data_IF_854780849686
#
_entry.id   IF_854780849686
#
_cell.length_a   1.000
_cell.length_b   1.000
_cell.length_c   1.000
_cell.angle_alpha   90.00
_cell.angle_beta   90.00
_cell.angle_gamma   90.00
#
_symmetry.space_group_name_H-M   'P 1'
#
loop_
_entity.id
_entity.type
_entity.pdbx_description
1 polymer ?
#
# COMPACT_ATOMS: atom_id res chain seq x y z
N UNK A 1 60.34 -28.55 -58.81
CA UNK A 1 60.22 -27.01 -59.91
C UNK A 1 60.39 -25.97 -58.47
N UNK A 2 61.94 -25.31 -58.70
CA UNK A 2 62.55 -24.79 -59.14
C UNK A 2 62.21 -23.56 -59.14
N UNK A 3 63.29 -22.17 -58.37
CA UNK A 3 63.21 -21.11 -58.19
C UNK A 3 62.71 -19.83 -59.68
N UNK A 4 62.65 -18.67 -59.49
CA UNK A 4 62.86 -17.54 -58.09
C UNK A 4 62.66 -16.50 -58.65
N UNK A 5 63.22 -15.24 -58.07
CA UNK A 5 63.34 -13.90 -58.52
C UNK A 5 63.17 -13.06 -59.58
N UNK A 6 63.44 -11.71 -59.41
CA UNK A 6 63.62 -10.59 -60.15
C UNK A 6 63.32 -9.53 -59.51
N UNK A 7 63.60 -8.59 -58.07
CA UNK A 7 64.31 -7.19 -58.30
C UNK A 7 63.95 -6.44 -59.44
N UNK A 8 63.73 -5.14 -59.07
CA UNK A 8 64.51 -4.07 -59.01
C UNK A 8 64.52 -3.08 -58.01
N UNK A 9 65.62 -2.15 -57.58
CA UNK A 9 65.90 -0.71 -57.27
C UNK A 9 65.99 0.34 -57.91
N UNK A 10 65.76 1.41 -57.88
CA UNK A 10 65.99 2.45 -58.22
C UNK A 10 66.53 3.55 -57.46
N UNK A 11 67.94 4.07 -56.59
CA UNK A 11 68.50 5.06 -55.82
C UNK A 11 68.78 6.62 -56.84
N UNK A 12 68.61 7.55 -56.41
CA UNK A 12 69.36 8.45 -56.33
C UNK A 12 69.48 9.70 -55.33
N UNK A 13 70.30 11.01 -55.45
CA UNK A 13 71.45 10.94 -54.18
C UNK A 13 71.48 12.25 -53.43
N UNK A 14 72.38 11.95 -52.25
CA UNK A 14 73.17 13.36 -51.84
C UNK A 14 73.00 14.36 -50.62
N UNK A 15 74.21 14.60 -49.92
CA UNK A 15 74.66 15.82 -49.20
C UNK A 15 74.08 15.36 -47.99
N UNK A 16 75.24 15.79 -46.77
CA UNK A 16 76.51 15.85 -46.21
C UNK A 16 76.17 16.55 -45.43
N UNK A 17 77.06 16.85 -43.99
CA UNK A 17 77.56 16.63 -43.04
C UNK A 17 76.63 17.59 -42.09
N UNK A 18 76.66 17.04 -40.22
CA UNK A 18 76.91 17.66 -39.44
C UNK A 18 76.69 17.23 -37.95
N UNK A 19 77.38 17.09 -37.10
CA UNK A 19 77.47 16.64 -36.13
C UNK A 19 76.94 17.36 -34.88
N UNK A 20 75.96 17.11 -33.71
CA UNK A 20 75.35 17.59 -32.88
C UNK A 20 74.90 16.31 -31.93
N UNK A 21 75.16 16.07 -30.75
CA UNK A 21 74.89 15.36 -29.43
C UNK A 21 73.48 16.32 -28.69
N UNK A 22 72.36 15.66 -28.93
CA UNK A 22 71.72 16.21 -27.54
C UNK A 22 70.43 14.92 -27.44
N UNK A 23 70.65 14.53 -26.20
CA UNK A 23 69.73 13.28 -25.65
C UNK A 23 68.64 14.29 -25.55
N UNK A 24 67.67 13.05 -25.98
CA UNK A 24 66.46 13.46 -25.56
C UNK A 24 65.76 12.07 -24.74
N UNK A 25 65.35 11.89 -23.50
CA UNK A 25 64.70 11.13 -22.90
C UNK A 25 63.21 10.85 -23.96
N UNK A 26 63.79 9.49 -24.04
CA UNK A 26 62.01 8.56 -24.45
C UNK A 26 60.94 8.20 -23.01
N UNK A 27 59.78 9.30 -23.13
CA UNK A 27 59.06 9.77 -22.20
C UNK A 27 58.65 8.44 -22.24
N UNK A 28 58.31 7.04 -21.85
CA UNK A 28 56.94 6.21 -21.83
C UNK A 28 55.69 6.49 -21.42
N UNK A 29 54.61 6.96 -21.84
CA UNK A 29 53.38 7.35 -21.42
C UNK A 29 52.49 6.14 -21.53
N UNK A 30 52.57 5.65 -19.96
CA UNK A 30 51.97 4.96 -19.04
C UNK A 30 50.39 5.20 -19.16
N UNK A 31 49.57 5.10 -20.27
CA UNK A 31 48.14 5.12 -20.24
C UNK A 31 47.60 4.38 -19.25
N UNK A 32 46.73 5.70 -18.12
CA UNK A 32 46.44 5.33 -17.09
C UNK A 32 44.94 5.10 -17.67
N UNK A 33 44.14 3.58 -18.17
CA UNK A 33 42.87 3.68 -18.19
C UNK A 33 42.05 3.93 -16.75
N UNK A 34 41.31 4.93 -16.90
CA UNK A 34 40.31 5.25 -16.05
C UNK A 34 39.28 4.39 -15.99
N UNK A 35 38.70 3.16 -15.17
CA UNK A 35 37.56 2.60 -15.27
C UNK A 35 36.76 3.37 -14.35
N UNK A 36 36.11 4.25 -14.71
CA UNK A 36 34.88 4.93 -14.01
C UNK A 36 34.01 3.72 -13.47
N UNK A 37 34.37 3.94 -12.14
CA UNK A 37 32.96 3.03 -11.30
C UNK A 37 32.22 3.42 -11.19
N UNK A 38 31.00 2.95 -12.68
CA UNK A 38 30.00 4.16 -12.53
C UNK A 38 28.78 3.94 -10.94
N UNK A 39 29.24 4.62 -9.69
CA UNK A 39 28.72 4.92 -8.85
C UNK A 39 27.55 5.04 -8.85
N UNK A 40 26.77 3.69 -8.70
CA UNK A 40 24.73 3.80 -8.76
C UNK A 40 24.48 5.05 -7.99
N UNK A 41 23.52 5.58 -8.97
CA UNK A 41 22.67 6.82 -8.28
C UNK A 41 21.94 6.59 -7.09
N UNK A 42 22.30 7.42 -5.63
CA UNK A 42 21.37 6.87 -4.35
C UNK A 42 20.08 6.59 -4.92
N UNK A 43 19.11 5.85 -4.62
CA UNK A 43 18.28 5.30 -5.15
C UNK A 43 17.42 6.82 -4.36
N UNK A 44 16.55 7.48 -5.44
CA UNK A 44 15.98 8.60 -5.07
C UNK A 44 14.77 8.09 -3.92
N UNK A 45 15.27 8.69 -2.78
CA UNK A 45 14.10 8.55 -1.33
C UNK A 45 12.87 8.53 -1.99
N UNK A 46 12.22 7.10 -1.60
CA UNK A 46 11.14 7.31 -2.05
C UNK A 46 9.96 8.55 -1.59
N UNK A 47 10.02 8.87 -1.80
CA UNK A 47 8.63 10.24 -1.75
C UNK A 47 7.75 9.93 -0.92
N UNK A 48 7.33 10.42 0.49
CA UNK A 48 5.96 10.66 0.49
C UNK A 48 5.30 11.65 0.45
N UNK A 49 3.81 10.85 0.23
CA UNK A 49 2.47 11.51 -0.34
C UNK A 49 1.90 10.21 -0.94
N UNK A 50 1.41 11.08 -2.20
CA UNK A 50 0.70 10.27 -2.86
C UNK A 50 0.88 10.45 -4.40
N UNK A 51 0.94 8.98 -4.57
CA UNK A 51 1.46 9.31 -6.45
C UNK A 51 0.66 7.98 -7.25
N UNK A 52 0.46 8.97 -8.59
CA UNK A 52 -0.92 8.32 -9.35
C UNK A 52 0.38 7.11 -10.58
N UNK A 53 -0.15 5.49 -10.20
CA UNK A 53 0.89 4.92 -11.54
C UNK A 53 -0.22 4.08 -12.34
N UNK A 54 -0.23 4.17 -13.09
CA UNK A 54 -1.13 3.29 -14.21
C UNK A 54 -3.05 3.56 -13.77
N UNK A 55 -3.52 2.61 -13.46
CA UNK A 55 -4.78 2.90 -12.80
C UNK A 55 -4.93 2.68 -11.19
N UNK A 56 -3.59 2.84 -10.63
CA UNK A 56 -4.15 3.24 -9.03
C UNK A 56 -3.24 4.26 -8.68
N UNK A 57 -3.78 5.10 -7.47
CA UNK A 57 -3.34 5.77 -6.66
C UNK A 57 -2.57 5.42 -5.41
N UNK A 58 -1.10 5.77 -4.73
CA UNK A 58 -0.58 5.31 -3.98
C UNK A 58 -0.04 6.23 -2.87
N UNK A 59 -0.45 6.58 -1.63
CA UNK A 59 -0.32 7.44 -0.42
C UNK A 59 0.75 6.85 0.61
N UNK A 60 1.32 7.29 0.80
CA UNK A 60 2.54 6.50 1.69
C UNK A 60 2.90 8.18 2.71
N UNK A 61 2.34 8.06 3.91
CA UNK A 61 2.62 9.00 5.36
C UNK A 61 3.93 8.88 5.46
N UNK A 62 4.69 9.91 6.23
CA UNK A 62 6.06 9.61 6.89
C UNK A 62 6.50 8.80 7.64
N UNK A 63 7.05 7.60 7.39
CA UNK A 63 7.34 6.58 8.41
C UNK A 63 8.19 6.94 9.51
N UNK A 64 8.52 8.20 9.88
CA UNK A 64 9.13 8.47 10.90
C UNK A 64 7.46 9.25 11.41
N UNK A 65 6.32 8.97 11.30
CA UNK A 65 5.43 9.46 12.24
C UNK A 65 5.08 10.67 11.83
N UNK A 66 5.04 12.06 12.50
CA UNK A 66 4.26 13.53 12.66
C UNK A 66 3.17 13.87 12.21
N UNK A 67 3.20 14.62 10.97
CA UNK A 67 1.59 15.52 11.13
C UNK A 67 1.45 15.79 9.34
N UNK A 68 1.76 14.42 9.12
CA UNK A 68 1.43 14.16 7.41
C UNK A 68 0.44 14.28 7.33
N UNK A 69 -0.50 15.01 6.31
CA UNK A 69 -1.54 14.77 5.96
C UNK A 69 -1.73 15.05 4.56
N UNK A 70 -0.87 13.86 3.99
CA UNK A 70 -0.97 13.69 2.06
C UNK A 70 -2.68 12.71 1.75
N UNK A 71 -2.59 11.80 2.81
CA UNK A 71 -3.74 11.00 2.57
C UNK A 71 -4.98 12.21 2.91
N UNK A 72 -5.48 12.68 3.40
CA UNK A 72 -6.32 13.60 3.84
C UNK A 72 -6.51 14.88 2.55
N UNK A 73 -5.18 15.09 2.15
CA UNK A 73 -5.26 16.01 1.15
C UNK A 73 -5.55 15.48 -0.05
N UNK A 74 -5.30 13.96 -0.87
CA UNK A 74 -5.66 13.16 -1.86
C UNK A 74 -7.20 13.22 -2.19
N UNK A 75 -7.91 12.79 -0.62
CA UNK A 75 -8.99 12.23 -0.67
C UNK A 75 -9.98 13.95 -0.75
N UNK A 76 -9.22 14.81 -0.18
CA UNK A 76 -9.94 16.28 -0.50
C UNK A 76 -9.52 16.86 -2.02
N UNK A 77 -8.60 16.55 -2.63
CA UNK A 77 -8.58 16.55 -4.14
C UNK A 77 -9.35 16.03 -4.86
N UNK A 78 -9.70 14.91 -4.96
CA UNK A 78 -10.82 14.10 -5.40
C UNK A 78 -12.39 14.07 -5.08
N UNK A 79 -12.80 14.41 -3.76
CA UNK A 79 -13.85 14.81 -3.53
C UNK A 79 -13.91 16.50 -4.38
N UNK A 80 -13.17 17.32 -4.16
CA UNK A 80 -13.26 18.70 -4.75
C UNK A 80 -13.60 18.46 -6.51
N UNK A 81 -13.06 17.84 -6.98
CA UNK A 81 -13.03 17.22 -8.75
C UNK A 81 -14.41 16.73 -8.93
N UNK A 82 -15.03 16.61 -7.98
CA UNK A 82 -16.98 15.74 -8.06
C UNK A 82 -17.62 17.62 -8.62
N UNK A 83 -18.62 16.94 -9.07
CA UNK A 83 -19.62 18.19 -10.51
C UNK A 83 -21.29 17.61 -9.50
N UNK A 84 -21.49 18.52 -9.95
CA UNK A 84 -23.31 18.40 -9.75
C UNK A 84 -23.83 16.67 -10.42
N UNK A 85 -24.53 15.87 -9.89
CA UNK A 85 -24.58 14.90 -10.19
C UNK A 85 -23.29 13.53 -10.34
N UNK A 86 -22.59 13.94 -9.74
CA UNK A 86 -21.54 12.65 -9.08
C UNK A 86 -22.39 12.58 -8.16
N UNK A 87 -21.30 11.34 -7.63
CA UNK A 87 -21.29 11.09 -5.79
C UNK A 87 -20.56 10.25 -5.51
N UNK A 88 -20.08 10.74 -3.76
CA UNK A 88 -19.39 10.49 -2.87
C UNK A 88 -19.93 9.17 -1.64
N UNK A 89 -19.65 8.24 -1.56
CA UNK A 89 -19.31 7.45 -0.22
C UNK A 89 -18.44 7.65 0.27
N UNK A 90 -18.26 7.52 2.06
CA UNK A 90 -17.31 7.03 3.29
C UNK A 90 -18.45 6.40 3.82
N UNK A 91 -17.10 5.54 4.60
CA UNK A 91 -17.34 4.64 5.22
C UNK A 91 -16.15 4.90 5.89
N UNK A 92 -16.30 5.24 7.57
CA UNK A 92 -15.55 6.18 8.24
C UNK A 92 -15.34 5.20 10.02
N UNK A 93 -14.51 4.64 10.21
CA UNK A 93 -14.70 4.22 11.87
C UNK A 93 -14.21 5.30 12.51
N UNK A 94 -13.33 6.10 12.77
CA UNK A 94 -13.12 7.91 13.10
C UNK A 94 -12.61 8.56 12.56
N UNK A 95 -13.73 9.97 12.82
CA UNK A 95 -13.25 10.46 12.43
C UNK A 95 -14.12 11.97 13.27
N UNK A 96 -12.94 12.94 13.53
CA UNK A 96 -12.81 14.14 14.25
C UNK A 96 -12.06 15.46 13.57
N UNK A 97 -12.66 16.60 14.03
CA UNK A 97 -12.24 18.00 13.07
C UNK A 97 -10.72 18.40 13.28
N UNK A 98 -10.01 18.02 14.09
CA UNK A 98 -8.68 18.43 14.31
C UNK A 98 -8.32 18.87 13.02
N UNK A 99 -7.62 20.30 12.87
CA UNK A 99 -6.94 21.21 11.78
C UNK A 99 -7.03 20.70 10.01
N UNK A 100 -5.64 19.25 11.01
CA UNK A 100 -5.12 18.65 9.42
C UNK A 100 -6.13 17.81 8.52
N UNK A 101 -7.15 17.35 9.42
CA UNK A 101 -8.51 16.12 9.36
C UNK A 101 -9.64 17.09 8.67
N UNK A 102 -10.40 18.48 9.62
CA UNK A 102 -11.17 19.31 9.22
C UNK A 102 -11.58 19.14 8.11
N UNK A 103 -10.48 19.25 6.82
CA UNK A 103 -10.52 19.81 5.70
C UNK A 103 -11.83 18.42 4.86
N UNK A 104 -11.40 17.02 5.46
CA UNK A 104 -11.78 15.80 4.60
C UNK A 104 -13.50 16.39 4.59
N UNK A 105 -14.07 17.07 6.08
CA UNK A 105 -15.18 17.04 5.78
C UNK A 105 -15.84 18.32 5.59
N UNK A 106 -14.76 19.27 5.16
CA UNK A 106 -15.06 20.17 4.56
C UNK A 106 -15.48 20.02 3.16
N UNK A 107 -14.54 19.34 2.45
CA UNK A 107 -14.34 19.42 1.34
C UNK A 107 -16.01 18.49 0.80
N UNK A 108 -16.75 17.46 1.37
CA UNK A 108 -17.93 16.49 1.94
C UNK A 108 -18.90 17.73 2.16
N UNK A 109 -18.71 18.50 2.45
CA UNK A 109 -19.83 19.82 2.92
C UNK A 109 -20.25 20.49 1.35
N UNK A 110 -19.07 20.82 1.00
CA UNK A 110 -18.83 21.64 -0.32
C UNK A 110 -19.34 20.74 -1.61
N UNK A 111 -19.25 19.35 -1.81
CA UNK A 111 -19.82 19.04 -2.18
C UNK A 111 -21.36 18.48 -2.63
N UNK A 112 -21.38 18.19 -0.93
CA UNK A 112 -23.38 18.20 -1.28
C UNK A 112 -23.54 19.96 -1.82
N UNK A 113 -23.28 20.68 -1.57
CA UNK A 113 -23.63 22.04 -1.72
C UNK A 113 -23.74 22.22 -3.48
N UNK A 114 -22.61 21.85 -3.70
CA UNK A 114 -22.64 21.55 -5.54
C UNK A 114 -23.52 20.64 -5.65
N UNK A 115 -24.04 20.06 -5.44
CA UNK A 115 -25.31 19.05 -5.60
C UNK A 115 -24.50 17.90 -6.46
N UNK A 116 -23.56 17.45 -5.71
CA UNK A 116 -23.23 16.00 -5.35
C UNK A 116 -23.78 15.08 -4.74
N UNK A 117 -24.48 13.53 -4.83
CA UNK A 117 -24.71 12.40 -3.60
C UNK A 117 -23.84 12.47 -2.82
N UNK A 118 -24.08 13.15 -1.21
CA UNK A 118 -22.82 12.49 -0.77
C UNK A 118 -23.59 12.41 0.64
N UNK A 119 -22.97 10.89 1.10
CA UNK A 119 -23.03 10.07 1.87
C UNK A 119 -22.06 9.37 2.93
N UNK A 120 -22.29 9.18 4.29
CA UNK A 120 -21.44 8.54 5.21
C UNK A 120 -21.80 7.80 5.96
N UNK A 121 -21.25 6.75 6.23
CA UNK A 121 -21.54 5.61 7.37
C UNK A 121 -20.41 6.13 8.02
N UNK A 122 -20.53 6.70 9.44
CA UNK A 122 -19.76 6.32 10.82
C UNK A 122 -19.29 5.47 12.02
N UNK A 123 -18.64 4.77 12.23
CA UNK A 123 -18.26 3.69 12.75
C UNK A 123 -18.93 4.45 14.68
N UNK A 124 -19.03 4.13 15.52
CA UNK A 124 -18.94 4.26 16.95
C UNK A 124 -17.36 3.41 17.79
N UNK A 125 -17.06 4.50 18.77
CA UNK A 125 -16.33 3.55 19.06
C UNK A 125 -17.05 3.38 20.79
N UNK A 126 -17.23 2.13 21.51
CA UNK A 126 -17.12 1.19 22.61
C UNK A 126 -16.78 2.24 23.80
N UNK A 127 -15.88 2.95 23.54
CA UNK A 127 -15.23 3.64 24.86
C UNK A 127 -15.36 5.09 24.88
N UNK A 128 -15.39 5.71 23.68
CA UNK A 128 -16.08 6.96 23.17
C UNK A 128 -17.05 7.51 22.34
N UNK A 129 -18.16 6.42 22.71
CA UNK A 129 -19.39 6.60 21.93
C UNK A 129 -19.86 7.90 21.07
N UNK A 130 -19.20 9.27 21.79
CA UNK A 130 -19.69 10.82 21.46
C UNK A 130 -18.24 11.27 20.45
N UNK A 131 -17.36 10.32 20.34
CA UNK A 131 -16.37 10.97 19.50
C UNK A 131 -16.33 11.92 17.97
N UNK A 132 -17.46 10.56 17.10
CA UNK A 132 -17.69 11.44 15.87
C UNK A 132 -18.40 12.40 15.96
N UNK A 133 -19.53 12.64 16.79
CA UNK A 133 -20.65 13.77 16.63
C UNK A 133 -20.54 14.79 15.87
N UNK A 134 -19.05 15.93 16.45
CA UNK A 134 -18.86 16.50 16.16
C UNK A 134 -18.54 16.82 14.61
N UNK A 135 -18.36 15.53 13.97
CA UNK A 135 -18.17 15.75 12.24
C UNK A 135 -19.59 15.44 12.03
N UNK A 136 -20.28 14.46 12.63
CA UNK A 136 -21.61 13.82 11.95
C UNK A 136 -22.44 15.49 12.29
N UNK A 137 -22.72 16.07 13.41
CA UNK A 137 -23.46 17.46 13.48
C UNK A 137 -23.09 18.04 11.81
N UNK A 138 -21.56 18.51 11.75
CA UNK A 138 -21.32 19.37 10.78
C UNK A 138 -21.97 19.15 8.88
N UNK A 139 -21.33 17.56 9.09
CA UNK A 139 -22.09 16.82 7.86
C UNK A 139 -23.71 17.02 7.67
N UNK A 140 -24.41 16.34 8.52
CA UNK A 140 -25.67 16.40 8.53
C UNK A 140 -26.44 17.80 8.30
N UNK A 141 -25.59 18.90 9.57
CA UNK A 141 -25.97 20.61 9.25
C UNK A 141 -25.84 20.57 7.87
N UNK A 142 -25.04 20.02 6.73
CA UNK A 142 -25.21 20.65 5.36
C UNK A 142 -25.59 19.80 4.34
N UNK A 143 -26.94 18.93 4.72
CA UNK A 143 -27.86 18.07 3.98
C UNK A 143 -27.06 16.52 3.77
N UNK A 144 -26.02 16.46 4.52
CA UNK A 144 -25.16 15.22 4.07
C UNK A 144 -26.02 13.87 4.89
N UNK A 145 -26.42 13.13 4.18
CA UNK A 145 -26.96 12.01 5.08
C UNK A 145 -25.59 10.84 5.57
N UNK A 146 -25.91 10.97 6.68
CA UNK A 146 -24.85 9.79 7.47
C UNK A 146 -25.85 9.48 8.57
N UNK A 147 -25.46 7.96 8.09
CA UNK A 147 -25.66 6.76 9.43
C UNK A 147 -24.47 6.61 10.48
N UNK A 148 -24.80 6.21 11.38
CA UNK A 148 -23.91 6.05 12.58
C UNK A 148 -24.38 4.44 13.13
N UNK A 149 -23.26 3.58 13.20
CA UNK A 149 -23.74 2.24 13.61
C UNK A 149 -23.58 2.28 14.72
N UNK A 150 -24.16 1.94 15.88
CA UNK A 150 -23.89 1.42 17.84
C UNK A 150 -23.20 -0.23 17.39
N UNK A 151 -22.06 0.05 17.65
CA UNK A 151 -21.02 -0.68 17.40
C UNK A 151 -20.78 -0.82 15.78
N UNK A 152 -20.94 -2.40 15.47
CA UNK A 152 -21.00 -2.87 14.02
C UNK A 152 -21.88 -2.51 13.29
N UNK A 153 -22.12 -2.00 12.16
CA UNK A 153 -22.86 -2.21 11.00
C UNK A 153 -23.37 -3.60 10.75
N UNK A 154 -22.49 -4.71 10.50
CA UNK A 154 -22.53 -5.90 10.55
C UNK A 154 -23.23 -6.75 11.63
N UNK A 155 -23.58 -7.85 11.65
CA UNK A 155 -23.68 -8.99 12.23
C UNK A 155 -22.54 -10.09 12.18
N UNK A 156 -21.70 -10.82 13.34
CA UNK A 156 -21.01 -11.95 12.59
C UNK A 156 -21.81 -13.06 12.89
N UNK A 157 -21.21 -14.03 12.62
CA UNK A 157 -21.51 -15.14 12.30
C UNK A 157 -22.56 -15.94 13.57
N UNK A 158 -22.40 -15.09 14.81
CA UNK A 158 -23.14 -15.47 16.16
C UNK A 158 -24.50 -14.87 15.84
N UNK A 159 -24.90 -13.59 15.00
CA UNK A 159 -26.16 -12.92 14.97
C UNK A 159 -26.09 -11.65 15.56
N UNK A 160 -24.54 -11.49 16.07
CA UNK A 160 -24.03 -10.31 17.25
C UNK A 160 -23.33 -9.01 16.51
N UNK A 161 -23.38 -7.93 16.85
CA UNK A 161 -22.74 -6.35 16.90
C UNK A 161 -21.38 -6.29 17.12
N UNK A 162 -20.26 -7.41 17.83
CA UNK A 162 -19.78 -7.71 19.01
C UNK A 162 -18.40 -6.57 18.68
N UNK A 163 -18.12 -5.88 17.42
CA UNK A 163 -16.83 -5.23 17.06
C UNK A 163 -17.79 -3.71 16.49
N UNK A 164 -16.69 -2.84 16.06
CA UNK A 164 -16.66 -1.34 15.66
C UNK A 164 -16.99 -1.96 14.41
N UNK A 165 -17.83 -0.80 13.28
CA UNK A 165 -17.62 -0.32 12.02
C UNK A 165 -15.87 -0.10 11.77
N UNK A 166 -15.02 -0.94 11.32
CA UNK A 166 -13.92 -0.49 11.18
C UNK A 166 -13.23 0.04 9.51
N UNK A 167 -14.09 0.57 8.81
CA UNK A 167 -13.56 0.68 7.75
C UNK A 167 -13.58 1.92 7.25
N UNK A 168 -12.27 2.53 6.31
CA UNK A 168 -12.24 3.91 6.29
C UNK A 168 -11.83 3.64 4.18
N UNK A 169 -13.03 3.80 3.72
CA UNK A 169 -12.84 4.29 2.48
C UNK A 169 -13.97 5.12 2.02
N UNK A 170 -13.72 5.15 0.48
CA UNK A 170 -14.16 6.10 0.12
C UNK A 170 -14.43 5.32 -1.48
N UNK A 171 -15.53 6.02 -2.16
CA UNK A 171 -16.07 5.79 -3.16
C UNK A 171 -16.71 7.02 -3.86
N UNK A 172 -15.99 7.28 -5.16
CA UNK A 172 -16.22 8.52 -5.61
C UNK A 172 -16.30 7.99 -7.13
N UNK A 173 -17.81 7.99 -7.79
CA UNK A 173 -17.69 8.23 -9.16
C UNK A 173 -18.27 9.38 -9.91
N UNK A 174 -17.32 10.19 -11.08
CA UNK A 174 -17.64 11.00 -11.25
C UNK A 174 -18.05 10.97 -13.07
N UNK A 175 -19.57 10.86 -12.66
CA UNK A 175 -19.35 10.70 -14.29
C UNK A 175 -19.93 9.51 -15.30
N UNK A 176 -19.64 8.59 -14.28
CA UNK A 176 -18.93 6.46 -15.32
C UNK A 176 -17.80 6.71 -14.95
N UNK A 177 -16.61 7.57 -13.84
CA UNK A 177 -15.52 7.24 -13.89
C UNK A 177 -15.17 7.02 -12.32
N UNK A 178 -15.77 5.74 -12.07
CA UNK A 178 -15.65 4.89 -10.76
C UNK A 178 -14.16 4.99 -10.03
N UNK A 179 -14.00 5.34 -8.62
CA UNK A 179 -12.77 5.19 -7.91
C UNK A 179 -13.34 4.67 -6.23
N UNK A 180 -12.37 3.61 -6.09
CA UNK A 180 -12.59 3.03 -4.86
C UNK A 180 -11.24 3.39 -4.07
N UNK A 181 -11.02 3.86 -2.90
CA UNK A 181 -9.70 4.43 -2.08
C UNK A 181 -9.90 3.50 -0.88
N UNK A 182 -9.12 3.04 -0.31
CA UNK A 182 -9.35 2.05 0.87
C UNK A 182 -8.28 2.90 1.65
N UNK A 183 -7.90 3.04 3.07
CA UNK A 183 -6.78 3.46 3.73
C UNK A 183 -7.06 3.10 5.16
N UNK A 184 -5.47 2.99 5.68
CA UNK A 184 -5.45 2.46 7.28
C UNK A 184 -5.67 3.03 8.11
N UNK A 185 -5.77 4.49 7.50
CA UNK A 185 -5.97 6.31 8.41
C UNK A 185 -7.31 6.20 9.09
N UNK A 186 -7.18 5.83 10.52
CA UNK A 186 -8.23 6.85 11.38
C UNK A 186 -7.96 7.72 10.92
N UNK A 187 -9.09 8.75 11.07
CA UNK A 187 -8.83 10.04 10.71
C UNK A 187 -9.07 10.77 12.37
N UNK A 188 -7.84 10.71 13.00
CA UNK A 188 -7.79 11.43 14.63
C UNK A 188 -6.97 12.09 14.78
N UNK A 189 -6.35 12.61 15.88
CA UNK A 189 -5.07 13.49 16.07
C UNK A 189 -3.89 12.85 16.34
N UNK A 190 -4.42 11.38 16.98
CA UNK A 190 -3.59 10.34 17.12
C UNK A 190 -2.92 9.35 16.12
N UNK A 191 -3.64 9.25 15.12
CA UNK A 191 -3.22 8.42 13.90
C UNK A 191 -2.59 9.38 13.41
N UNK A 192 -2.63 10.42 13.21
CA UNK A 192 -2.25 11.91 12.39
C UNK A 192 -0.60 11.80 12.85
N UNK A 193 -0.72 11.57 14.29
CA UNK A 193 1.11 10.92 14.41
C UNK A 193 1.67 10.11 13.61
N UNK A 194 1.11 8.85 13.27
CA UNK A 194 1.52 8.02 12.60
C UNK A 194 1.66 7.42 11.25
N UNK A 195 2.27 6.64 10.85
CA UNK A 195 2.80 5.94 9.63
C UNK A 195 1.47 5.03 9.11
N UNK A 196 1.08 5.56 7.54
CA UNK A 196 -0.04 4.74 7.10
C UNK A 196 -0.44 4.69 5.56
N UNK A 197 -1.33 4.03 5.05
CA UNK A 197 -1.20 3.81 3.61
C UNK A 197 -2.72 4.12 3.01
N UNK A 198 -2.65 3.79 1.54
CA UNK A 198 -3.53 4.40 1.13
C UNK A 198 -3.90 3.83 -0.54
N UNK A 199 -4.48 2.83 -0.88
CA UNK A 199 -4.54 2.32 -1.97
C UNK A 199 -5.85 3.09 -2.98
N UNK A 200 -5.93 3.78 -4.08
CA UNK A 200 -6.83 3.82 -4.90
C UNK A 200 -6.73 3.32 -6.33
N UNK A 201 -7.94 2.43 -6.80
CA UNK A 201 -8.36 1.95 -7.92
C UNK A 201 -8.82 2.79 -8.67
N UNK A 202 -8.72 3.24 -9.83
CA UNK A 202 -9.40 3.85 -10.35
C UNK A 202 -10.01 2.99 -12.08
N UNK A 203 -11.33 3.43 -12.54
CA UNK A 203 -11.71 2.70 -13.60
C UNK A 203 -12.15 1.24 -13.31
N UNK A 204 -11.88 0.70 -12.39
CA UNK A 204 -12.52 -0.86 -11.67
C UNK A 204 -14.11 -1.08 -11.71
N UNK A 205 -15.13 -0.74 -12.14
CA UNK A 205 -16.44 -1.03 -12.20
C UNK A 205 -17.33 -2.04 -11.54
N UNK A 206 -16.28 -3.02 -11.62
CA UNK A 206 -16.82 -4.35 -10.93
C UNK A 206 -16.30 -4.48 -9.04
N UNK A 207 -15.31 -3.79 -9.23
CA UNK A 207 -14.49 -2.99 -7.64
C UNK A 207 -15.34 -2.53 -6.98
N UNK A 208 -15.84 -1.27 -7.84
CA UNK A 208 -16.74 0.02 -7.32
C UNK A 208 -18.16 -0.47 -6.93
N UNK A 209 -18.61 -1.58 -7.56
CA UNK A 209 -20.10 -1.84 -7.81
C UNK A 209 -20.30 -2.66 -6.46
N UNK A 210 -19.25 -3.31 -6.09
CA UNK A 210 -19.16 -4.52 -5.11
C UNK A 210 -18.57 -3.65 -3.68
N UNK A 211 -17.94 -2.70 -3.67
CA UNK A 211 -17.87 -1.70 -2.33
C UNK A 211 -18.96 -0.72 -2.03
N UNK A 212 -19.57 -0.48 -3.12
CA UNK A 212 -21.27 -0.05 -3.20
C UNK A 212 -22.30 -0.63 -2.70
N UNK A 213 -21.96 -1.80 -3.30
CA UNK A 213 -23.17 -2.77 -2.22
C UNK A 213 -22.91 -2.95 -1.22
N UNK A 214 -21.72 -2.77 -0.64
CA UNK A 214 -21.04 -3.36 0.44
C UNK A 214 -21.83 -1.81 1.40
N UNK A 215 -21.21 -0.93 1.01
CA UNK A 215 -21.68 0.45 1.43
C UNK A 215 -23.04 0.87 1.67
N UNK A 216 -24.29 0.22 0.94
CA UNK A 216 -25.11 0.59 1.22
C UNK A 216 -25.67 -0.26 2.05
N UNK A 217 -25.27 -1.73 2.68
CA UNK A 217 -25.85 -2.48 3.77
C UNK A 217 -24.96 -1.87 4.78
N UNK A 218 -23.80 -1.42 4.97
CA UNK A 218 -23.50 -0.81 6.07
C UNK A 218 -24.69 0.58 6.61
N UNK A 219 -24.83 0.96 5.42
CA UNK A 219 -25.54 2.17 5.56
C UNK A 219 -27.58 2.11 5.95
N UNK A 220 -27.47 0.87 5.39
CA UNK A 220 -29.20 0.57 5.85
C UNK A 220 -29.46 -0.64 7.10
N UNK A 221 -28.34 -1.23 7.35
CA UNK A 221 -28.05 -2.22 8.28
C UNK A 221 -28.59 -3.29 7.80
N UNK A 222 -29.23 -3.66 6.62
CA UNK A 222 -29.57 -4.91 5.94
C UNK A 222 -28.51 -5.50 5.47
N UNK A 223 -28.60 -6.65 5.67
CA UNK A 223 -27.82 -8.01 5.48
C UNK A 223 -28.53 -9.39 4.81
N UNK A 224 -29.95 -9.52 4.51
CA UNK A 224 -30.67 -10.70 4.05
C UNK A 224 -30.28 -11.00 3.05
N UNK A 225 -29.45 -12.03 3.01
CA UNK A 225 -29.04 -13.12 2.16
C UNK A 225 -27.26 -12.97 1.92
N UNK A 226 -26.63 -12.19 2.72
CA UNK A 226 -25.32 -11.47 2.88
C UNK A 226 -24.27 -13.27 3.52
N UNK A 227 -23.90 -13.69 2.39
CA UNK A 227 -23.36 -14.87 2.71
C UNK A 227 -21.29 -14.49 2.55
N UNK A 228 -21.02 -15.48 3.00
CA UNK A 228 -19.28 -15.20 2.62
C UNK A 228 -19.11 -15.48 1.48
N UNK A 229 -20.19 -16.04 0.49
CA UNK A 229 -19.64 -16.26 -0.76
C UNK A 229 -20.05 -14.58 -1.47
N UNK A 230 -21.09 -13.80 -0.73
CA UNK A 230 -20.65 -12.40 -1.64
C UNK A 230 -19.89 -11.45 -0.67
N UNK A 231 -19.20 -11.99 0.36
CA UNK A 231 -18.20 -10.69 0.85
C UNK A 231 -16.57 -11.17 -0.48
N UNK A 232 -16.68 -11.13 -1.59
CA UNK A 232 -15.85 -10.69 -2.23
C UNK A 232 -16.11 -10.31 -3.67
N UNK A 233 -15.47 -9.93 -4.28
CA UNK A 233 -15.11 -9.34 -5.60
C UNK A 233 -13.87 -9.62 -6.30
N UNK A 234 -13.76 -10.20 -7.56
CA UNK A 234 -12.45 -10.39 -8.39
C UNK A 234 -13.25 -8.88 -9.91
N UNK A 235 -12.68 -7.85 -9.23
CA UNK A 235 -12.32 -6.63 -11.22
C UNK A 235 -11.60 -6.96 -11.60
N UNK A 236 -11.48 -6.02 -12.91
CA UNK A 236 -10.17 -6.08 -13.50
C UNK A 236 -8.96 -5.86 -13.09
N UNK A 237 -9.00 -4.68 -11.89
CA UNK A 237 -7.88 -4.30 -11.29
C UNK A 237 -7.42 -4.62 -10.08
N UNK A 238 -8.31 -5.22 -9.82
CA UNK A 238 -8.34 -5.75 -7.91
C UNK A 238 -9.29 -6.49 -7.62
N UNK A 239 -9.05 -7.54 -6.64
CA UNK A 239 -9.81 -8.36 -5.79
C UNK A 239 -9.90 -7.70 -4.68
N UNK A 240 -11.28 -8.26 -3.91
CA UNK A 240 -11.86 -7.34 -2.57
C UNK A 240 -11.94 -8.08 -1.86
N UNK A 241 -12.15 -8.45 -0.36
CA UNK A 241 -12.78 -9.20 0.49
C UNK A 241 -13.35 -8.51 2.04
N UNK A 242 -14.57 -8.31 2.45
CA UNK A 242 -15.30 -7.66 3.84
C UNK A 242 -15.45 -8.45 4.93
N UNK A 243 -15.33 -7.88 5.46
CA UNK A 243 -15.43 -8.59 7.02
C UNK A 243 -17.06 -8.41 7.92
N UNK A 244 -17.63 -8.85 9.20
CA UNK A 244 -16.57 -9.69 9.27
C UNK A 244 -17.14 -11.24 8.36
N UNK A 245 -16.02 -12.32 8.44
CA UNK A 245 -16.19 -13.58 7.83
C UNK A 245 -15.66 -14.94 8.59
N UNK A 246 -15.94 -16.23 8.04
CA UNK A 246 -15.58 -16.91 8.69
C UNK A 246 -14.06 -17.60 8.18
N UNK A 247 -13.77 -17.61 6.77
CA UNK A 247 -12.57 -18.01 6.08
C UNK A 247 -11.50 -17.46 6.03
N UNK A 248 -10.20 -17.40 6.65
CA UNK A 248 -9.26 -16.49 6.30
C UNK A 248 -8.94 -16.08 5.47
N UNK A 249 -9.31 -14.74 4.81
CA UNK A 249 -9.18 -14.12 3.54
C UNK A 249 -7.72 -14.06 3.06
N UNK A 250 -6.86 -13.32 4.03
CA UNK A 250 -5.59 -13.09 3.93
C UNK A 250 -4.72 -14.42 3.61
N UNK A 251 -4.62 -15.65 4.61
CA UNK A 251 -4.08 -16.85 4.63
C UNK A 251 -4.45 -17.47 3.51
N UNK A 252 -5.54 -17.37 3.00
CA UNK A 252 -6.22 -18.25 1.24
C UNK A 252 -5.68 -17.55 0.24
N UNK A 253 -5.26 -16.36 0.12
CA UNK A 253 -4.65 -15.58 -0.68
C UNK A 253 -2.51 -15.78 -0.37
N UNK A 254 -2.34 -15.92 0.34
CA UNK A 254 -0.89 -16.50 0.43
C UNK A 254 -0.64 -17.53 0.57
N UNK A 255 -1.45 -18.54 0.03
CA UNK A 255 -1.70 -19.93 -0.19
C UNK A 255 -1.30 -19.78 -1.80
N UNK A 256 -1.82 -18.86 -2.39
CA UNK A 256 -1.23 -18.93 -3.63
C UNK A 256 -0.17 -18.54 -4.34
N UNK A 257 0.77 -18.71 -3.43
CA UNK A 257 2.00 -18.48 -3.34
C UNK A 257 2.57 -19.55 -3.73
N UNK A 258 3.09 -20.28 -4.68
CA UNK A 258 3.39 -21.47 -4.87
C UNK A 258 4.95 -21.33 -4.90
N UNK A 259 5.98 -20.83 -5.06
CA UNK A 259 7.26 -20.84 -5.28
C UNK A 259 8.01 -19.63 -5.40
N UNK A 260 9.37 -19.22 -5.04
CA UNK A 260 10.33 -18.15 -4.65
C UNK A 260 11.18 -18.78 -5.89
N UNK A 261 11.90 -17.69 -6.71
CA UNK A 261 13.21 -17.34 -6.78
C UNK A 261 14.19 -16.67 -6.40
N UNK A 262 15.26 -16.56 -7.19
CA UNK A 262 16.21 -15.65 -6.41
C UNK A 262 15.57 -14.13 -6.31
N UNK A 263 15.67 -13.39 -5.03
CA UNK A 263 15.62 -12.31 -5.06
C UNK A 263 14.08 -12.00 -4.43
N UNK A 264 13.19 -12.96 -5.00
CA UNK A 264 11.46 -12.95 -4.55
C UNK A 264 11.35 -12.68 -2.81
N UNK A 265 9.93 -12.27 -1.93
CA UNK A 265 10.17 -11.35 -0.71
C UNK A 265 8.38 -11.38 -0.65
N UNK A 266 8.22 -11.55 0.20
CA UNK A 266 7.24 -10.97 1.11
C UNK A 266 7.25 -10.10 1.96
N UNK A 267 7.18 -9.07 2.19
CA UNK A 267 6.99 -7.98 3.21
C UNK A 267 6.05 -7.41 3.56
N UNK A 268 5.42 -7.64 4.99
CA UNK A 268 4.42 -7.38 5.88
C UNK A 268 4.49 -5.92 6.65
N UNK A 269 4.25 -5.02 6.00
CA UNK A 269 3.75 -3.93 7.01
C UNK A 269 2.53 -3.95 8.05
N UNK A 270 2.62 -4.10 9.05
CA UNK A 270 1.13 -4.29 9.49
C UNK A 270 0.95 -3.66 11.21
N UNK A 271 -0.06 -2.78 11.38
CA UNK A 271 -0.18 -2.53 12.68
C UNK A 271 0.17 -3.05 13.85
N UNK A 272 -1.19 -4.45 13.79
CA UNK A 272 -1.47 -5.37 15.00
C UNK A 272 -0.93 -7.01 14.03
N UNK A 273 -0.29 -7.45 14.37
CA UNK A 273 0.15 -9.03 13.97
C UNK A 273 -0.53 -9.86 15.72
N UNK A 274 -1.50 -9.96 15.75
CA UNK A 274 -1.54 -11.40 17.29
C UNK A 274 -1.53 -12.95 16.77
N UNK A 275 -1.26 -13.13 18.10
CA UNK A 275 -1.47 -14.33 18.09
C UNK A 275 -2.51 -15.68 17.67
N UNK A 276 -3.66 -14.81 17.83
CA UNK A 276 -4.92 -15.37 17.49
C UNK A 276 -5.26 -15.05 15.91
N UNK A 277 -4.31 -15.63 14.86
CA UNK A 277 -3.97 -15.40 14.16
C UNK A 277 -3.06 -16.14 13.30
N UNK A 278 -3.35 -17.54 13.33
CA UNK A 278 -1.72 -18.57 13.35
C UNK A 278 -2.01 -18.82 11.56
N UNK A 279 -3.14 -18.64 11.21
CA UNK A 279 -3.22 -19.23 10.19
C UNK A 279 -2.15 -18.28 8.92
N UNK A 280 -2.57 -17.02 9.13
CA UNK A 280 -1.17 -16.40 8.33
C UNK A 280 -0.15 -16.60 8.75
N UNK A 281 0.65 -16.25 9.90
CA UNK A 281 2.19 -16.84 10.67
C UNK A 281 2.64 -18.35 9.70
N UNK A 282 1.65 -18.55 9.94
CA UNK A 282 1.83 -20.57 9.19
C UNK A 282 1.70 -20.59 7.44
N UNK A 283 1.16 -19.71 7.11
CA UNK A 283 1.67 -19.45 5.50
C UNK A 283 2.71 -18.52 5.31
N UNK A 284 3.09 -17.31 5.93
CA UNK A 284 4.52 -17.02 5.86
C UNK A 284 5.94 -17.94 6.21
N UNK A 285 5.70 -18.63 7.47
CA UNK A 285 6.52 -19.92 7.51
C UNK A 285 6.60 -20.82 6.11
N UNK A 286 5.62 -20.72 5.71
CA UNK A 286 5.49 -21.74 4.58
C UNK A 286 6.14 -21.03 3.74
N UNK A 287 5.95 -20.08 3.22
CA UNK A 287 6.70 -19.51 2.05
C UNK A 287 7.79 -19.06 2.56
N UNK A 288 8.73 -18.72 3.19
CA UNK A 288 10.42 -18.44 3.71
C UNK A 288 10.50 -20.32 3.42
N UNK A 289 9.87 -20.58 3.65
CA UNK A 289 10.75 -22.56 3.71
C UNK A 289 10.30 -22.99 1.87
N UNK A 290 9.64 -21.85 0.67
CA UNK A 290 9.86 -22.05 -0.31
C UNK A 290 10.74 -21.17 -1.04
N UNK A 291 11.69 -20.31 -0.43
CA UNK A 291 13.00 -19.70 -0.41
C UNK A 291 12.64 -18.04 -0.83
N UNK A 292 11.57 -17.32 -0.68
CA UNK A 292 11.47 -16.04 -0.36
C UNK A 292 11.78 -15.49 0.81
N UNK A 293 12.65 -14.10 0.52
CA UNK A 293 12.74 -13.59 2.22
C UNK A 293 11.40 -12.97 2.30
N UNK A 294 11.12 -13.06 3.84
CA UNK A 294 9.90 -12.63 4.66
C UNK A 294 10.47 -11.87 5.29
N UNK A 295 9.53 -10.83 5.60
CA UNK A 295 10.24 -9.94 6.16
C UNK A 295 8.87 -9.20 6.84
N UNK A 296 8.76 -8.94 8.15
CA UNK A 296 7.61 -8.43 8.67
C UNK A 296 7.93 -6.79 10.04
N UNK A 297 7.07 -5.94 10.00
CA UNK A 297 7.34 -4.51 10.46
C UNK A 297 5.96 -4.34 11.38
N UNK A 298 5.58 -4.78 12.39
CA UNK A 298 4.81 -4.14 13.15
C UNK A 298 4.79 -3.29 14.38
N UNK A 299 3.40 -2.74 14.80
CA UNK A 299 3.70 -1.42 15.61
C UNK A 299 4.63 -1.90 17.23
N UNK A 300 5.52 -0.85 17.50
CA UNK A 300 5.30 -1.02 18.71
C UNK A 300 4.88 -1.40 19.48
N UNK A 301 4.08 -1.86 19.99
CA UNK A 301 2.57 -2.05 21.08
C UNK A 301 2.22 -2.99 21.82
N UNK A 302 1.54 -3.54 22.80
CA UNK A 302 1.40 -4.75 23.34
C UNK A 302 0.40 -5.58 21.98
N UNK A 303 -0.88 -5.14 21.29
CA UNK A 303 -1.49 -5.44 20.53
C UNK A 303 -0.88 -5.86 19.31
N UNK A 304 0.76 -5.93 18.84
CA UNK A 304 1.57 -6.34 17.97
C UNK A 304 2.07 -7.70 18.02
N UNK A 305 2.03 -8.87 19.03
CA UNK A 305 2.76 -10.03 19.53
C UNK A 305 3.87 -10.09 18.52
N UNK A 306 5.25 -9.38 18.88
CA UNK A 306 6.09 -9.60 18.03
C UNK A 306 6.98 -11.03 18.15
N UNK A 307 7.11 -11.23 18.98
CA UNK A 307 7.70 -12.28 19.89
C UNK A 307 7.20 -13.70 19.30
N UNK A 308 5.50 -13.68 19.42
CA UNK A 308 5.20 -14.72 18.73
C UNK A 308 5.04 -14.83 16.86
N UNK A 309 5.46 -13.90 16.69
CA UNK A 309 6.03 -14.01 15.46
C UNK A 309 7.49 -14.40 14.69
N UNK A 310 8.11 -13.69 16.07
CA UNK A 310 9.39 -14.37 15.77
C UNK A 310 9.87 -15.59 16.04
N UNK A 311 8.81 -16.79 16.70
CA UNK A 311 9.25 -17.90 16.83
C UNK A 311 9.26 -18.77 15.68
N UNK A 312 8.48 -18.23 14.50
CA UNK A 312 8.41 -18.81 13.59
C UNK A 312 9.04 -18.50 12.05
N UNK A 313 9.17 -17.22 12.22
CA UNK A 313 10.03 -16.35 10.93
C UNK A 313 11.41 -16.28 11.46
N UNK A 314 11.71 -16.52 12.52
CA UNK A 314 12.96 -15.86 13.25
C UNK A 314 13.38 -14.41 13.59
N UNK A 315 13.89 -13.89 14.62
CA UNK A 315 14.41 -12.72 14.95
C UNK A 315 14.96 -11.71 14.23
N UNK A 316 15.70 -12.42 13.37
CA UNK A 316 16.00 -11.26 12.40
C UNK A 316 15.28 -10.85 10.96
N UNK A 317 14.23 -11.66 10.84
CA UNK A 317 12.81 -11.22 9.99
C UNK A 317 11.51 -10.42 10.47
N UNK A 318 12.05 -9.63 11.91
CA UNK A 318 10.48 -9.34 12.29
C UNK A 318 11.40 -7.94 13.19
N UNK A 319 10.94 -6.69 13.05
CA UNK A 319 10.58 -5.63 14.04
C UNK A 319 9.80 -5.11 14.46
N UNK A 320 9.93 -3.88 15.36
CA UNK A 320 9.32 -3.18 15.97
C UNK A 320 9.27 -1.65 15.46
N UNK A 321 8.19 -1.18 15.20
CA UNK A 321 8.17 0.08 14.81
C UNK A 321 6.96 1.02 15.58
N UNK A 322 7.49 1.99 16.37
CA UNK A 322 6.52 3.17 17.13
C UNK A 322 5.53 3.43 16.47
N UNK A 323 5.83 3.88 14.96
CA UNK A 323 4.76 4.84 14.14
C UNK A 323 4.01 4.26 13.28
N UNK A 324 4.31 2.77 13.12
CA UNK A 324 3.71 1.96 11.96
C UNK A 324 2.36 2.11 12.33
N UNK A 325 1.32 2.49 11.62
CA UNK A 325 0.22 1.50 11.53
C UNK A 325 -0.84 1.53 10.24
N UNK A 326 0.37 0.86 9.53
CA UNK A 326 0.33 0.79 7.61
C UNK A 326 -0.62 -0.90 8.10
N UNK A 327 -1.19 -1.38 6.99
CA UNK A 327 -2.09 -2.56 6.83
C UNK A 327 -1.55 -3.21 5.58
N UNK A 328 -0.88 -3.09 4.96
CA UNK A 328 -0.24 -3.98 3.61
C UNK A 328 0.77 -5.58 3.57
N UNK A 329 0.54 -5.77 2.34
CA UNK A 329 1.55 -7.20 2.33
C UNK A 329 2.41 -6.75 1.02
N UNK A 330 3.21 -6.92 0.60
CA UNK A 330 3.99 -6.66 -0.64
C UNK A 330 4.22 -8.46 -0.87
N UNK A 331 3.93 -8.84 -2.18
CA UNK A 331 4.62 -10.59 -2.76
C UNK A 331 5.08 -9.98 -4.06
N UNK A 332 6.32 -10.41 -4.19
CA UNK A 332 6.84 -10.80 -5.11
C UNK A 332 7.50 -11.95 -5.69
N UNK A 333 6.53 -13.08 -6.09
CA UNK A 333 6.80 -14.38 -6.13
C UNK A 333 5.89 -14.64 -7.32
N UNK A 334 6.21 -16.56 -6.88
CA UNK A 334 5.69 -17.03 -7.77
C UNK A 334 3.96 -17.35 -7.75
N UNK A 335 3.09 -17.24 -8.47
CA UNK A 335 1.80 -17.57 -7.78
C UNK A 335 1.10 -18.36 -9.20
N UNK A 336 0.76 -19.83 -8.88
CA UNK A 336 0.90 -20.71 -9.64
C UNK A 336 2.27 -20.85 -11.20
N UNK A 337 1.39 -20.94 -12.13
CA UNK A 337 2.64 -20.74 -13.08
C UNK A 337 3.13 -19.54 -13.64
N UNK A 338 2.87 -18.40 -12.76
CA UNK A 338 3.28 -16.93 -13.48
C UNK A 338 4.21 -16.23 -12.02
N UNK A 339 5.44 -15.46 -12.31
CA UNK A 339 5.91 -14.96 -11.20
C UNK A 339 5.15 -13.32 -11.46
N UNK A 340 4.45 -13.03 -9.86
CA UNK A 340 3.41 -11.96 -9.87
C UNK A 340 4.18 -10.90 -8.88
N UNK A 341 3.99 -9.15 -9.08
CA UNK A 341 4.10 -8.64 -7.99
C UNK A 341 2.36 -8.02 -7.40
N UNK A 342 2.22 -8.58 -6.19
CA UNK A 342 1.17 -8.49 -5.68
C UNK A 342 1.32 -7.56 -4.44
N UNK A 343 0.15 -6.57 -4.06
CA UNK A 343 -0.39 -5.95 -2.83
C UNK A 343 -1.23 -5.70 -2.76
N UNK A 344 -1.44 -6.38 -1.05
CA UNK A 344 -2.82 -6.43 0.03
C UNK A 344 -2.78 -5.01 0.53
N UNK A 345 -3.75 -4.49 0.85
CA UNK A 345 -4.11 -3.57 1.77
C UNK A 345 -5.23 -2.91 2.26
N UNK A 346 -5.77 -2.79 3.34
CA UNK A 346 -6.88 -2.24 3.72
C UNK A 346 -7.42 -1.61 5.06
N UNK A 347 -8.36 -2.11 5.74
CA UNK A 347 -8.24 -1.78 6.77
C UNK A 347 -8.08 -2.72 8.21
N UNK A 348 -8.16 -4.07 7.58
CA UNK A 348 -7.95 -5.22 8.41
C UNK A 348 -6.39 -5.20 9.32
N UNK A 349 -6.45 -5.23 10.28
CA UNK A 349 -5.19 -5.50 11.16
C UNK A 349 -5.18 -7.56 11.45
N UNK A 350 -3.65 -8.09 10.96
CA UNK A 350 -3.52 -9.51 11.00
C UNK A 350 -4.33 -9.85 12.47
N UNK A 351 -5.20 -9.54 13.16
CA UNK A 351 -6.08 -10.30 14.67
C UNK A 351 -7.50 -10.93 14.54
N UNK A 352 -7.62 -12.08 15.21
CA UNK A 352 -8.72 -13.19 14.89
C UNK A 352 -9.77 -12.27 15.32
N UNK A 353 -9.98 -11.43 16.15
CA UNK A 353 -11.36 -10.29 16.50
C UNK A 353 -11.57 -10.10 15.25
N UNK A 354 -10.40 -8.92 14.17
CA UNK A 354 -10.55 -7.95 13.37
C UNK A 354 -11.50 -9.24 12.02
N UNK A 355 -11.20 -10.41 12.11
CA UNK A 355 -12.02 -11.35 10.42
C UNK A 355 -13.69 -11.60 11.05
N UNK A 356 -13.62 -11.90 12.54
CA UNK A 356 -14.67 -12.50 13.20
C UNK A 356 -15.50 -11.03 13.42
N UNK A 357 -15.62 -10.21 13.64
CA UNK A 357 -16.53 -9.21 14.59
C UNK A 357 -16.59 -7.59 13.91
N UNK A 358 -15.50 -7.60 13.27
CA UNK A 358 -15.27 -6.68 13.04
C UNK A 358 -15.58 -6.17 11.52
N UNK A 359 -16.42 -4.65 11.08
CA UNK A 359 -16.69 -4.42 9.84
C UNK A 359 -15.37 -3.63 9.30
N UNK A 360 -14.47 -4.76 8.49
CA UNK A 360 -13.35 -4.26 7.90
C UNK A 360 -13.02 -4.65 6.25
N UNK A 361 -12.27 -4.36 5.29
CA UNK A 361 -12.06 -4.43 4.31
C UNK A 361 -10.74 -5.03 3.71
N UNK A 362 -10.36 -5.44 3.18
CA UNK A 362 -9.00 -5.98 2.19
C UNK A 362 -9.44 -6.24 0.91
N UNK A 363 -8.40 -5.26 0.11
CA UNK A 363 -8.30 -5.04 -1.07
C UNK A 363 -6.39 -5.89 -1.61
N UNK A 364 -6.73 -6.37 -2.73
CA UNK A 364 -5.57 -7.17 -3.75
C UNK A 364 -5.59 -6.18 -5.12
N UNK A 365 -4.18 -5.77 -5.25
CA UNK A 365 -3.52 -5.54 -6.67
C UNK A 365 -2.77 -6.20 -6.81
N UNK A 366 -2.29 -7.16 -8.81
CA UNK A 366 -1.55 -7.44 -9.08
C UNK A 366 -0.65 -6.77 -10.12
N UNK A 367 0.19 -5.68 -9.55
CA UNK A 367 0.61 -4.56 -10.16
C UNK A 367 1.94 -4.14 -10.01
N UNK A 368 2.94 -4.16 -10.94
CA UNK A 368 4.64 -3.79 -10.70
C UNK A 368 4.76 -2.52 -9.69
N UNK A 369 4.24 -1.20 -10.72
CA UNK A 369 4.30 -0.29 -10.21
C UNK A 369 3.61 -0.10 -9.06
N UNK A 370 2.49 -0.33 -8.35
CA UNK A 370 2.29 -0.54 -7.11
C UNK A 370 2.74 -1.30 -6.00
N UNK A 371 3.80 -2.59 -6.27
CA UNK A 371 4.38 -2.99 -5.42
C UNK A 371 5.53 -1.97 -5.51
N UNK A 372 6.62 -1.59 -5.94
CA UNK A 372 7.75 -1.62 -6.02
C UNK A 372 7.40 0.08 -4.93
N UNK A 373 6.65 0.99 -5.30
CA UNK A 373 6.03 1.90 -4.11
C UNK A 373 6.06 1.61 -2.96
N UNK A 374 5.38 0.42 -2.66
CA UNK A 374 5.46 -0.58 -1.24
C UNK A 374 5.91 -1.15 -0.43
N UNK A 375 7.13 -1.69 -1.64
CA UNK A 375 8.25 -1.91 -0.96
C UNK A 375 9.01 -0.96 -0.84
N UNK A 376 9.63 -0.19 -1.63
CA UNK A 376 10.33 0.80 -1.14
C UNK A 376 9.80 1.30 0.16
N UNK A 377 8.53 1.77 0.24
CA UNK A 377 7.83 2.43 1.74
C UNK A 377 8.28 1.14 2.82
N UNK A 378 8.36 -0.37 2.25
CA UNK A 378 8.42 -0.84 3.21
C UNK A 378 9.79 -1.19 3.96
N UNK A 379 10.70 -0.66 2.91
CA UNK A 379 12.40 -0.78 3.49
C UNK A 379 12.33 0.43 4.65
N UNK A 380 11.75 1.73 4.29
CA UNK A 380 11.99 2.90 5.00
C UNK A 380 11.37 2.75 6.77
N UNK A 381 10.18 2.11 6.89
CA UNK A 381 9.68 1.14 7.65
C UNK A 381 10.79 0.44 8.68
N UNK A 382 11.41 -1.07 7.52
CA UNK A 382 12.16 -1.62 8.17
C UNK A 382 13.22 -1.29 9.01
N UNK A 383 13.94 0.60 7.99
CA UNK A 383 14.96 0.93 8.34
C UNK A 383 14.86 1.62 9.68
N UNK A 384 13.65 2.59 9.94
CA UNK A 384 13.48 2.86 11.22
C UNK A 384 12.83 2.36 12.12
N UNK A 385 12.88 0.98 11.66
CA UNK A 385 12.47 0.11 13.12
C UNK A 385 13.52 -0.62 13.43
N UNK A 386 13.17 -1.16 15.25
CA UNK A 386 14.47 -1.82 15.98
C UNK A 386 13.96 -2.98 15.55
#
# INVERSE_FOLDING_TARGET
MSLGATTTRGRCPGCEWGAGMKGILAMAAVGAVLAATAVPAPAAAAATGCERTGDYTVCRTDPKGGKDASIVDELVRQIDATRKGDTVRAAVYQWTLEPRIAPLADAMVEAERRGVDVRAVVGQRADKPAANDPVIRRLKGAGVKVHQCEGGCLPNAAGTRKGPDHNRFFLIDRGGSPTVLVTSFSFTKSHLKQAHNLLGVHGDQRLYDFYEGFWNRLYSEDWDGWTDKNKSTTGDLARAWVFPRGDDAVAGQLKEITGCGDGDRVLVGHANFQSNRPAVRAQLDRIQGLGCQVRVVVLDAKTSHPKWVEEKLGASNVRVHPYSRNKFIVAEAQFGDRHRAVVWTGTHNLQGNAMKNVDDNVLRVADQGVADLYASYFQRLWNGAR
#
